data_IF_500061759176
#
_entry.id   IF_500061759176
#
_cell.length_a   1.000
_cell.length_b   1.000
_cell.length_c   1.000
_cell.angle_alpha   90.00
_cell.angle_beta   90.00
_cell.angle_gamma   90.00
#
_symmetry.space_group_name_H-M   'P 1'
#
loop_
_entity.id
_entity.type
_entity.pdbx_description
1 polymer ?
#
# COMPACT_ATOMS: atom_id res chain seq x y z
N UNK A 1 3.00 -0.35 20.44
CA UNK A 1 2.88 0.57 19.49
C UNK A 1 1.19 0.57 18.99
N UNK A 2 0.68 1.27 18.83
CA UNK A 2 -1.08 1.05 18.38
C UNK A 2 -0.84 0.27 16.79
N UNK A 3 -2.01 -0.56 16.64
CA UNK A 3 -1.48 -1.35 15.45
C UNK A 3 -1.89 -0.74 13.93
N UNK A 4 -1.22 -0.50 13.07
CA UNK A 4 -1.46 -0.10 11.78
C UNK A 4 -3.08 -1.39 11.10
N UNK A 5 -3.83 -0.52 10.95
CA UNK A 5 -4.78 -1.20 10.46
C UNK A 5 -5.27 -1.05 8.54
N UNK A 6 -4.82 -0.17 8.45
CA UNK A 6 -5.07 0.79 6.77
C UNK A 6 -3.77 0.85 6.81
N UNK A 7 -3.12 0.77 5.50
CA UNK A 7 -2.26 1.27 4.91
C UNK A 7 -2.72 1.67 3.64
N UNK A 8 -2.91 3.04 2.71
CA UNK A 8 -2.70 3.24 1.35
C UNK A 8 -1.20 4.06 0.81
N UNK A 9 -0.32 3.64 0.25
CA UNK A 9 0.21 3.96 -0.58
C UNK A 9 0.41 4.27 -2.05
N UNK A 10 0.99 5.95 -2.38
CA UNK A 10 1.29 5.78 -4.03
C UNK A 10 2.82 5.32 -3.93
N UNK A 11 2.54 4.44 -5.08
CA UNK A 11 4.22 3.97 -5.56
C UNK A 11 4.43 3.68 -6.88
N UNK A 12 5.88 4.50 -7.50
CA UNK A 12 6.17 4.31 -8.52
C UNK A 12 7.09 2.56 -9.10
N UNK A 13 6.58 1.78 -9.31
CA UNK A 13 6.99 0.61 -10.02
C UNK A 13 7.98 0.52 -11.51
N UNK A 14 8.94 -0.28 -11.74
CA UNK A 14 8.78 -1.02 -13.04
C UNK A 14 8.17 -1.47 -14.11
N UNK A 15 7.88 -1.62 -15.53
CA UNK A 15 7.16 -2.59 -15.78
C UNK A 15 6.71 -4.12 -15.27
N UNK A 16 8.00 -4.52 -14.75
CA UNK A 16 8.42 -5.90 -14.19
C UNK A 16 9.24 -5.95 -12.76
N UNK A 17 8.50 -6.32 -11.81
CA UNK A 17 7.42 -7.64 -12.00
C UNK A 17 6.16 -6.70 -12.23
N UNK A 18 5.53 -7.22 -12.66
CA UNK A 18 3.69 -7.27 -12.56
C UNK A 18 3.54 -6.71 -10.88
N UNK A 19 1.68 -6.27 -12.02
CA UNK A 19 1.20 -5.67 -10.36
C UNK A 19 0.55 -6.81 -9.44
N UNK A 20 0.44 -8.11 -9.85
CA UNK A 20 -0.18 -9.48 -9.25
C UNK A 20 1.35 -9.41 -8.45
N UNK A 21 2.11 -9.64 -9.02
CA UNK A 21 3.70 -9.95 -8.16
C UNK A 21 3.59 -9.11 -6.69
N UNK A 22 3.67 -7.91 -7.11
CA UNK A 22 3.46 -6.82 -5.85
C UNK A 22 2.72 -7.13 -4.88
N UNK A 23 1.67 -7.48 -5.41
CA UNK A 23 -0.01 -7.69 -4.04
C UNK A 23 -0.18 -8.79 -3.69
N UNK A 24 0.63 -9.96 -3.95
CA UNK A 24 1.15 -11.42 -3.56
C UNK A 24 2.56 -10.79 -2.77
N UNK A 25 3.10 -10.22 -3.19
CA UNK A 25 4.80 -9.90 -2.07
C UNK A 25 4.26 -9.40 -0.95
N UNK A 26 3.26 -8.69 -0.53
CA UNK A 26 2.98 -7.51 0.13
C UNK A 26 1.99 -7.95 1.47
N UNK A 27 1.08 -9.41 0.37
CA UNK A 27 -0.08 -10.05 1.27
C UNK A 27 0.54 -10.80 1.56
N UNK A 28 2.01 -11.67 1.41
CA UNK A 28 2.28 -12.48 2.25
C UNK A 28 3.24 -11.80 3.85
N UNK A 29 2.97 -10.81 4.07
CA UNK A 29 3.85 -9.58 4.82
C UNK A 29 2.51 -10.11 5.92
N UNK A 30 3.45 -10.88 6.90
CA UNK A 30 2.58 -11.05 8.45
C UNK A 30 1.95 -9.96 9.12
N UNK A 31 0.45 -10.26 9.58
CA UNK A 31 -0.31 -9.22 9.92
C UNK A 31 -1.09 -8.27 8.56
N UNK A 32 -0.93 -8.73 7.45
CA UNK A 32 -1.75 -8.22 6.19
C UNK A 32 -3.06 -9.35 6.04
N UNK A 33 -4.19 -8.74 5.95
CA UNK A 33 -5.08 -9.40 5.61
C UNK A 33 -6.06 -9.58 4.37
N UNK A 34 -5.52 -8.59 3.44
CA UNK A 34 -5.95 -8.01 2.19
C UNK A 34 -5.04 -6.87 1.68
N UNK A 35 -4.92 -7.23 0.21
CA UNK A 35 -4.17 -5.61 -0.52
C UNK A 35 -4.75 -5.52 -2.04
N UNK A 36 -5.30 -4.87 -1.93
CA UNK A 36 -5.42 -4.15 -3.67
C UNK A 36 -4.43 -2.78 -3.65
N UNK A 37 -4.25 -3.10 -5.35
CA UNK A 37 -3.34 -2.76 -6.20
C UNK A 37 -4.49 -2.29 -7.29
N UNK A 38 -3.99 -0.45 -7.68
CA UNK A 38 -4.71 -0.10 -8.85
C UNK A 38 -3.75 0.31 -9.72
N UNK A 39 -3.91 0.25 -10.90
CA UNK A 39 -2.81 0.69 -11.75
C UNK A 39 -3.18 2.18 -12.49
N UNK A 40 -2.64 3.47 -11.28
CA UNK A 40 -3.44 4.63 -11.76
C UNK A 40 -2.99 5.07 -13.11
N UNK A 41 -1.53 4.88 -13.30
CA UNK A 41 -1.45 5.49 -14.77
C UNK A 41 0.42 4.47 -15.21
N UNK A 42 0.58 4.26 -16.31
CA UNK A 42 1.62 3.80 -17.06
C UNK A 42 2.29 4.70 -17.86
N UNK A 43 3.41 5.36 -17.78
CA UNK A 43 4.50 5.57 -18.24
C UNK A 43 5.58 5.15 -19.39
N UNK A 44 6.23 5.91 -19.79
CA UNK A 44 7.54 4.71 -20.54
C UNK A 44 7.92 4.26 -19.65
N UNK A 45 8.45 4.27 -19.18
CA UNK A 45 9.68 3.56 -17.73
C UNK A 45 8.88 3.25 -16.93
N UNK A 46 7.58 3.68 -16.04
CA UNK A 46 6.85 3.03 -14.50
C UNK A 46 5.91 2.84 -14.83
N UNK A 47 5.21 2.73 -13.85
CA UNK A 47 3.60 3.05 -13.53
C UNK A 47 3.35 3.21 -12.42
N UNK A 48 2.63 4.55 -12.11
CA UNK A 48 2.43 4.65 -10.73
C UNK A 48 1.12 3.52 -10.60
N UNK A 49 0.74 3.21 -9.13
CA UNK A 49 0.26 2.02 -8.39
C UNK A 49 -0.47 2.71 -7.30
N UNK A 50 -1.39 2.26 -7.27
CA UNK A 50 -1.74 3.26 -5.33
C UNK A 50 -2.23 1.15 -5.26
N UNK A 51 -1.55 1.36 -3.53
CA UNK A 51 -1.18 0.14 -2.96
C UNK A 51 -2.15 0.30 -1.33
N UNK A 52 -3.30 -0.60 -1.65
CA UNK A 52 -4.37 -0.49 -0.23
C UNK A 52 -3.98 -1.57 0.63
N UNK A 53 -3.09 -1.71 1.75
CA UNK A 53 -3.04 -2.74 2.66
C UNK A 53 -4.24 -2.41 3.90
N UNK A 54 -4.75 -3.90 4.06
CA UNK A 54 -5.68 -3.81 5.45
C UNK A 54 -5.16 -5.66 6.27
N UNK A 55 -5.42 -5.21 7.47
CA UNK A 55 -4.87 -6.07 8.75
C UNK A 55 -5.16 -5.70 9.87
N UNK A 56 -4.49 -6.69 10.81
CA UNK A 56 -4.79 -6.59 12.17
C UNK A 56 -2.96 -5.71 12.75
N UNK A 57 -2.12 -5.77 12.12
CA UNK A 57 -0.73 -5.08 12.49
C UNK A 57 -0.34 -5.41 11.38
N UNK A 58 -0.23 -4.42 10.50
CA UNK A 58 0.43 -4.45 9.48
C UNK A 58 2.07 -3.52 9.67
N UNK A 59 2.99 -4.59 9.12
CA UNK A 59 4.23 -4.11 9.47
C UNK A 59 5.22 -3.08 8.31
N UNK A 60 4.72 -1.93 8.48
CA UNK A 60 5.14 -0.67 7.86
C UNK A 60 6.44 -0.43 7.39
N UNK A 61 7.35 -0.92 8.20
CA UNK A 61 8.82 -0.95 7.53
C UNK A 61 9.19 -2.08 6.26
N UNK A 62 8.60 -3.88 7.01
CA UNK A 62 8.51 -4.95 6.33
C UNK A 62 7.81 -4.08 4.75
N UNK A 63 6.65 -3.95 4.66
CA UNK A 63 6.11 -3.50 3.78
C UNK A 63 6.79 -2.79 2.17
N UNK A 64 7.44 -1.76 2.84
CA UNK A 64 8.25 -0.77 2.41
C UNK A 64 9.81 -1.41 2.24
N UNK A 65 10.12 -2.40 2.78
CA UNK A 65 11.47 -2.97 2.34
C UNK A 65 10.71 -3.93 1.00
N UNK A 66 9.90 -4.83 1.25
CA UNK A 66 9.25 -5.23 0.18
C UNK A 66 8.77 -5.06 -0.87
N UNK A 67 8.42 -3.64 -0.82
CA UNK A 67 8.37 -2.22 -2.45
C UNK A 67 9.37 -2.31 -2.86
N UNK A 68 10.44 -2.28 -1.71
CA UNK A 68 11.68 -1.59 -2.78
C UNK A 68 12.83 -2.74 -3.15
N UNK A 69 12.28 -4.35 -2.49
CA UNK A 69 13.11 -5.34 -3.52
C UNK A 69 12.44 -5.69 -4.15
N UNK A 70 11.24 -5.38 -4.88
CA UNK A 70 10.79 -5.85 -5.81
C UNK A 70 10.74 -4.71 -6.92
N UNK A 71 11.63 -3.51 -6.68
CA UNK A 71 12.12 -2.15 -7.37
C UNK A 71 11.04 -0.95 -7.48
N UNK A 72 10.03 -1.15 -6.80
CA UNK A 72 9.00 -0.21 -6.43
C UNK A 72 9.78 0.90 -5.21
N UNK A 73 9.16 2.29 -5.17
CA UNK A 73 9.56 3.25 -4.38
C UNK A 73 8.17 3.63 -4.30
N UNK A 74 8.33 4.29 -2.80
CA UNK A 74 6.89 4.65 -2.15
C UNK A 74 6.88 6.20 -2.38
N UNK A 75 5.81 6.87 -3.42
CA UNK A 75 6.33 8.52 -3.33
C UNK A 75 5.51 9.00 -2.30
N UNK A 76 4.34 8.47 -1.56
CA UNK A 76 3.83 9.27 -0.50
C UNK A 76 2.93 8.03 0.54
N UNK A 77 2.64 8.40 1.59
CA UNK A 77 1.43 7.63 2.04
C UNK A 77 0.28 8.27 2.05
N UNK A 78 -0.99 7.88 1.39
CA UNK A 78 -1.79 8.62 0.97
C UNK A 78 -3.23 8.87 2.23
N UNK A 79 -3.12 7.44 3.02
CA UNK A 79 -3.89 7.21 4.15
C UNK A 79 -3.66 6.80 5.14
N UNK A 80 -3.00 6.65 6.73
CA UNK A 80 -3.11 5.75 7.10
C UNK A 80 -4.65 5.54 8.52
N UNK A 81 -5.35 4.23 8.93
CA UNK A 81 -5.57 3.95 9.82
C UNK A 81 -4.90 3.19 11.02
N UNK A 82 -4.99 3.58 11.94
CA UNK A 82 -3.92 2.83 13.37
C UNK A 82 -5.14 3.17 14.61
N UNK A 83 -5.42 1.89 15.31
CA UNK A 83 -6.23 1.84 16.62
C UNK A 83 -6.72 0.49 16.50
N UNK A 84 -7.98 -0.24 17.43
CA UNK A 84 -8.72 -1.03 17.72
C UNK A 84 -9.83 -1.31 16.39
N UNK A 85 -9.66 -0.26 16.03
CA UNK A 85 -10.81 0.04 15.02
C UNK A 85 -10.87 0.81 13.38
N UNK A 86 -11.06 0.48 12.55
CA UNK A 86 -10.86 0.98 11.01
C UNK A 86 -11.76 1.92 11.33
N UNK A 87 -11.50 3.45 11.25
CA UNK A 87 -11.58 4.54 11.07
C UNK A 87 -12.16 5.28 9.47
N UNK A 88 -13.30 5.05 8.88
CA UNK A 88 -13.22 5.85 7.72
C UNK A 88 -12.79 7.28 7.67
N UNK A 89 -12.70 7.67 6.23
CA UNK A 89 -12.83 9.35 6.21
C UNK A 89 -14.11 9.66 6.40
N UNK A 90 -14.05 11.44 7.21
CA UNK A 90 -15.78 11.55 7.07
C UNK A 90 -15.42 12.83 5.93
N UNK A 91 -16.61 12.67 4.98
CA UNK A 91 -16.89 13.71 3.89
C UNK A 91 -16.94 15.12 4.55
N UNK A 92 -15.86 16.06 4.66
CA UNK A 92 -16.68 17.60 4.95
C UNK A 92 -17.44 17.97 4.01
N UNK A 93 -18.20 19.25 4.41
CA UNK A 93 -18.67 20.09 3.13
C UNK A 93 -17.62 20.86 2.39
N UNK A 94 -16.26 20.97 2.69
CA UNK A 94 -15.11 21.59 2.40
C UNK A 94 -13.96 21.03 1.69
N UNK A 95 -14.49 19.37 0.84
CA UNK A 95 -13.92 18.69 0.26
C UNK A 95 -14.36 18.88 -1.10
#
# INVERSE_FOLDING_TARGET
MTPVRRLVLDLLKPHDPDVVTFAESVADCGGVSGVNIVLVETDKEVQNVKLTIEGDSIPVDRVHETVEDLGGTVHSIDEVVCGDIIVEESETPQD
#
